data_IF_746600959130
#
_entry.id   IF_746600959130
#
_cell.length_a   1.000
_cell.length_b   1.000
_cell.length_c   1.000
_cell.angle_alpha   90.00
_cell.angle_beta   90.00
_cell.angle_gamma   90.00
#
_symmetry.space_group_name_H-M   'P 1'
#
loop_
_entity.id
_entity.type
_entity.pdbx_description
1 polymer ?
#
# COMPACT_ATOMS: atom_id res chain seq x y z
N UNK A 1 26.89 17.04 10.70
CA UNK A 1 26.66 16.14 10.27
C UNK A 1 25.41 15.27 10.80
N UNK A 2 24.14 15.13 10.47
CA UNK A 2 23.74 14.41 10.83
C UNK A 2 23.53 13.07 10.98
N UNK A 3 23.41 12.67 12.07
CA UNK A 3 23.41 11.36 12.41
C UNK A 3 22.75 10.44 11.38
N UNK A 4 23.10 9.48 10.97
CA UNK A 4 22.38 8.48 10.59
C UNK A 4 21.45 6.98 10.96
N UNK A 5 19.79 7.75 10.69
CA UNK A 5 18.89 6.60 11.36
C UNK A 5 19.08 5.60 11.21
N UNK A 6 19.96 4.53 11.91
CA UNK A 6 19.85 2.75 11.39
C UNK A 6 18.27 2.62 11.42
N UNK A 7 17.48 2.30 10.99
CA UNK A 7 16.15 2.08 10.74
C UNK A 7 16.14 0.43 11.20
N UNK A 8 16.29 -0.12 12.18
CA UNK A 8 16.37 -1.39 12.38
C UNK A 8 15.30 -2.31 12.43
N UNK A 9 15.17 -2.22 10.86
CA UNK A 9 13.51 -3.52 10.54
C UNK A 9 13.76 -4.62 11.59
N UNK A 10 12.80 -4.72 12.47
CA UNK A 10 12.89 -5.75 13.43
C UNK A 10 12.21 -6.73 12.28
N UNK A 11 13.00 -8.08 11.94
CA UNK A 11 12.98 -9.17 11.07
C UNK A 11 11.64 -9.70 11.68
N UNK A 12 10.64 -10.35 11.12
CA UNK A 12 9.28 -11.44 11.38
C UNK A 12 9.75 -12.51 11.53
N UNK A 13 9.80 -13.40 11.96
CA UNK A 13 9.96 -15.03 11.55
C UNK A 13 8.32 -15.68 11.05
N UNK A 14 8.03 -15.73 9.85
CA UNK A 14 7.00 -17.03 10.09
C UNK A 14 7.20 -17.86 10.32
N UNK A 15 6.82 -18.82 10.47
CA UNK A 15 6.87 -20.01 11.56
C UNK A 15 6.24 -20.95 10.76
N UNK A 16 6.27 -22.40 10.31
CA UNK A 16 5.33 -23.16 10.34
C UNK A 16 4.11 -22.89 9.44
N UNK A 17 4.34 -22.20 8.41
CA UNK A 17 3.29 -22.04 7.60
C UNK A 17 3.32 -22.87 6.59
N UNK A 18 1.90 -23.83 6.42
CA UNK A 18 1.71 -24.74 5.37
C UNK A 18 1.99 -24.14 3.88
N UNK A 19 2.07 -25.19 2.72
CA UNK A 19 2.89 -24.81 1.72
C UNK A 19 1.67 -24.35 0.37
N UNK A 20 0.36 -24.19 1.34
CA UNK A 20 -0.68 -23.66 0.32
C UNK A 20 -1.18 -22.30 1.10
N UNK A 21 -0.68 -21.71 1.62
CA UNK A 21 -0.69 -20.14 2.53
C UNK A 21 -0.50 -19.27 1.02
N UNK A 22 -1.62 -18.36 1.04
CA UNK A 22 -1.63 -17.16 -0.11
C UNK A 22 -1.67 -16.36 0.72
N UNK A 23 -0.76 -15.19 0.47
CA UNK A 23 -0.83 -13.91 1.52
C UNK A 23 -0.90 -12.56 0.65
N UNK A 24 -1.36 -11.96 0.81
CA UNK A 24 -2.18 -10.86 0.01
C UNK A 24 -2.38 -9.39 1.07
N UNK A 25 -3.08 -8.38 0.66
CA UNK A 25 -3.92 -6.89 1.70
C UNK A 25 -4.40 -7.13 1.04
N UNK A 26 -5.17 -5.99 1.57
CA UNK A 26 -6.44 -5.03 1.11
C UNK A 26 -5.87 -3.72 0.84
N UNK A 27 -4.62 -3.49 0.02
CA UNK A 27 -4.61 -1.80 -0.13
C UNK A 27 -3.50 -1.93 -1.74
N UNK A 28 -4.28 -2.56 -2.29
CA UNK A 28 -3.73 -2.13 -4.01
C UNK A 28 -2.34 -1.24 -4.27
N UNK A 29 -3.23 0.02 -3.74
CA UNK A 29 -2.73 1.06 -4.60
C UNK A 29 -2.48 2.20 -3.41
N UNK A 30 -2.25 1.93 -1.83
CA UNK A 30 -1.47 2.20 -1.32
C UNK A 30 -0.51 2.94 -1.09
N UNK A 31 0.19 4.60 -1.65
CA UNK A 31 1.12 5.64 -2.03
C UNK A 31 1.99 5.22 -1.14
N UNK A 32 2.03 4.74 0.41
CA UNK A 32 3.43 4.72 1.52
C UNK A 32 3.50 3.54 0.79
N UNK A 33 3.51 2.60 -0.22
CA UNK A 33 4.64 1.32 -0.58
C UNK A 33 5.34 1.83 -1.77
N UNK A 34 5.14 2.79 -2.38
CA UNK A 34 6.25 3.22 -3.09
C UNK A 34 8.33 3.12 -2.67
N UNK A 35 8.94 2.48 -3.37
CA UNK A 35 9.83 2.23 -2.56
C UNK A 35 10.12 0.84 -2.08
N UNK A 36 9.06 -0.12 -1.63
CA UNK A 36 8.80 -1.11 -1.29
C UNK A 36 8.49 -2.45 -2.49
N UNK A 37 7.07 -2.07 -2.66
CA UNK A 37 6.35 -3.20 -3.45
C UNK A 37 6.24 -1.97 -4.93
N UNK A 38 6.48 -1.07 -4.99
CA UNK A 38 6.20 -0.06 -6.48
C UNK A 38 7.68 0.82 -6.40
N UNK A 39 8.19 0.53 -7.43
CA UNK A 39 9.02 1.50 -8.59
C UNK A 39 8.73 2.68 -8.18
N UNK A 40 9.83 3.53 -7.41
CA UNK A 40 9.81 4.80 -7.44
C UNK A 40 9.71 5.56 -8.87
N UNK A 41 9.12 6.79 -8.95
CA UNK A 41 8.69 7.49 -10.18
C UNK A 41 7.69 7.29 -10.86
N UNK A 42 7.55 5.82 -11.33
CA UNK A 42 6.90 5.16 -12.18
C UNK A 42 5.35 5.50 -12.24
N UNK A 43 4.59 6.28 -11.15
CA UNK A 43 2.79 6.73 -11.21
C UNK A 43 3.08 7.72 -10.70
N UNK A 44 3.73 8.73 -10.53
CA UNK A 44 3.75 9.94 -9.64
C UNK A 44 2.35 10.71 -10.27
N UNK A 45 2.80 10.85 -12.20
CA UNK A 45 1.98 11.68 -12.90
C UNK A 45 0.03 11.18 -12.45
N UNK A 46 -0.01 9.89 -12.25
CA UNK A 46 -1.44 9.16 -11.96
C UNK A 46 -1.70 9.22 -10.65
N UNK A 47 -1.03 9.93 -9.35
CA UNK A 47 -1.31 9.62 -8.26
C UNK A 47 -2.37 10.68 -7.80
N UNK A 48 -3.79 9.97 -7.23
CA UNK A 48 -4.92 11.04 -7.02
C UNK A 48 -4.79 11.39 -5.26
N UNK A 49 -4.85 12.32 -5.08
CA UNK A 49 -4.55 13.16 -3.79
C UNK A 49 -6.08 13.59 -3.04
N UNK A 50 -6.52 13.14 -1.86
CA UNK A 50 -7.79 13.65 -0.76
C UNK A 50 -7.74 13.60 0.18
N UNK A 51 -7.93 14.62 0.70
CA UNK A 51 -7.73 15.12 2.14
C UNK A 51 -8.86 14.99 2.89
N UNK A 52 -9.07 14.90 4.05
CA UNK A 52 -9.93 14.26 4.95
C UNK A 52 -9.52 15.24 6.15
N UNK A 53 -10.54 15.58 6.87
CA UNK A 53 -10.71 16.15 8.34
C UNK A 53 -10.97 15.17 9.09
N UNK A 54 -10.49 14.28 9.83
CA UNK A 54 -10.96 13.48 11.14
C UNK A 54 -10.83 14.27 12.30
N UNK A 55 -11.43 14.35 13.08
CA UNK A 55 -11.44 15.24 13.88
C UNK A 55 -10.94 16.52 14.08
N UNK A 56 -10.07 17.20 14.93
CA UNK A 56 -9.20 18.18 14.50
C UNK A 56 -8.32 18.09 13.58
N UNK A 57 -7.92 16.90 13.15
CA UNK A 57 -6.25 16.70 11.75
C UNK A 57 -6.55 16.54 10.14
N UNK A 58 -5.84 17.22 9.65
CA UNK A 58 -6.21 16.81 8.49
C UNK A 58 -5.61 15.59 8.05
N UNK A 59 -5.83 14.56 7.33
CA UNK A 59 -5.67 13.42 6.62
C UNK A 59 -5.15 13.59 4.79
N UNK A 60 -4.13 13.20 4.46
CA UNK A 60 -4.13 13.43 3.23
C UNK A 60 -4.26 11.85 2.54
N UNK A 61 -5.44 11.27 1.71
CA UNK A 61 -4.40 9.56 1.53
C UNK A 61 -3.96 10.38 0.19
N UNK A 62 -3.37 8.93 -0.22
CA UNK A 62 -2.47 9.17 -1.73
C UNK A 62 -2.73 7.88 -2.10
N UNK A 63 -3.12 7.45 -3.71
CA UNK A 63 -3.90 6.66 -3.95
C UNK A 63 -3.41 6.85 -5.86
N UNK A 64 -2.32 5.43 -5.79
CA UNK A 64 -1.80 4.63 -7.07
C UNK A 64 -2.96 4.67 -7.92
N UNK A 65 -2.56 5.24 -9.32
CA UNK A 65 -3.55 4.84 -10.42
C UNK A 65 -3.80 3.13 -10.84
N UNK A 66 -4.72 3.16 -11.60
CA UNK A 66 -5.11 1.31 -11.37
C UNK A 66 -4.28 0.83 -12.14
N UNK A 67 -3.24 1.16 -13.45
CA UNK A 67 -2.25 0.18 -13.84
C UNK A 67 -1.49 -0.20 -12.81
N UNK A 68 -1.36 0.62 -11.79
CA UNK A 68 0.17 -0.33 -10.32
C UNK A 68 -0.72 -1.37 -9.66
N UNK A 69 -1.93 -1.97 -10.12
CA UNK A 69 -2.19 -3.19 -9.78
C UNK A 69 -1.57 -4.10 -9.95
N UNK A 70 -0.94 -3.87 -11.58
CA UNK A 70 -0.14 -5.12 -12.24
C UNK A 70 1.00 -4.90 -11.45
N UNK A 71 1.84 -4.42 -10.97
CA UNK A 71 2.79 -4.40 -10.28
C UNK A 71 2.76 -5.44 -8.39
N UNK A 72 1.82 -4.83 -8.18
CA UNK A 72 1.39 -4.90 -7.09
C UNK A 72 1.26 -6.73 -7.16
N UNK A 73 0.53 -7.50 -8.04
CA UNK A 73 0.62 -8.72 -8.55
C UNK A 73 1.71 -9.38 -9.04
N UNK A 74 3.08 -8.51 -8.97
CA UNK A 74 4.00 -8.89 -8.95
C UNK A 74 4.68 -9.53 -7.66
N UNK A 75 4.24 -9.08 -6.38
CA UNK A 75 4.77 -8.98 -5.21
C UNK A 75 3.87 -10.12 -4.20
N UNK A 76 2.19 -10.06 -4.57
CA UNK A 76 1.06 -10.86 -3.65
C UNK A 76 0.33 -11.20 -4.54
N UNK A 77 0.12 -12.48 -4.40
CA UNK A 77 -0.56 -13.65 -5.63
C UNK A 77 -2.22 -13.17 -5.32
N UNK A 78 -2.61 -12.35 -4.10
CA UNK A 78 -4.32 -12.35 -3.60
C UNK A 78 -4.46 -10.78 -3.21
N UNK A 79 -5.52 -10.31 -3.81
CA UNK A 79 -5.82 -8.86 -3.46
C UNK A 79 -6.88 -9.40 -2.80
N UNK A 80 -7.13 -9.00 -1.32
CA UNK A 80 -9.00 -8.34 -0.63
C UNK A 80 -9.48 -7.12 -0.98
N UNK A 81 -10.91 -7.68 -1.48
CA UNK A 81 -11.84 -6.44 -1.99
C UNK A 81 -12.50 -6.19 -1.38
N UNK A 82 -12.94 -5.04 -0.67
CA UNK A 82 -14.58 -4.73 -0.03
C UNK A 82 -14.91 -3.99 -1.03
N UNK A 83 -16.48 -4.87 -1.68
CA UNK A 83 -17.30 -4.25 -2.63
C UNK A 83 -18.09 -3.72 -1.79
N UNK A 84 -18.13 -1.87 -1.15
CA UNK A 84 -18.86 -1.66 -0.95
C UNK A 84 -19.66 -0.40 -1.72
N UNK A 85 -21.01 0.26 -1.49
CA UNK A 85 -21.22 1.72 -2.32
C UNK A 85 -21.50 2.44 -1.79
N UNK A 86 -19.80 2.97 -1.52
CA UNK A 86 -19.65 4.58 -1.10
C UNK A 86 -20.96 5.64 -1.07
N UNK A 87 -21.86 5.29 -2.44
CA UNK A 87 -22.86 6.50 -2.71
C UNK A 87 -23.80 5.93 -2.27
N UNK A 88 -25.34 6.22 -1.50
CA UNK A 88 -26.29 5.65 -1.73
C UNK A 88 -26.89 6.36 -3.04
N UNK A 89 -27.70 5.22 -3.34
CA UNK A 89 -28.64 5.48 -4.83
C UNK A 89 -29.44 6.84 -4.99
#
# INVERSE_FOLDING_TARGET
MPKSVECRTKGFLFRELPQNILIGTASDRYAGWIGQIYTPGRYENGITRRSHKIGEQNFTEEVLPIESVAEYFEHFPLLEIDYTFYRPL
#
